data_IF_896868403318
#
_entry.id   IF_896868403318
#
_cell.length_a   1.000
_cell.length_b   1.000
_cell.length_c   1.000
_cell.angle_alpha   90.00
_cell.angle_beta   90.00
_cell.angle_gamma   90.00
#
_symmetry.space_group_name_H-M   'P 1'
#
loop_
_entity.id
_entity.type
_entity.pdbx_description
1 polymer ?
#
# COMPACT_ATOMS: atom_id res chain seq x y z
N UNK A 1 26.61 32.77 42.99
CA UNK A 1 25.41 31.48 42.89
C UNK A 1 24.12 31.54 42.54
N UNK A 2 24.16 31.52 40.82
CA UNK A 2 23.20 31.73 39.90
C UNK A 2 23.68 30.66 38.76
N UNK A 3 24.87 29.67 38.87
CA UNK A 3 24.77 29.02 37.22
C UNK A 3 24.77 27.40 37.67
N UNK A 4 23.44 27.39 38.37
CA UNK A 4 23.61 25.65 39.09
C UNK A 4 22.31 25.00 38.52
N UNK A 5 21.84 26.00 37.56
CA UNK A 5 20.20 25.59 36.67
C UNK A 5 20.57 25.31 35.18
N UNK A 6 21.80 25.34 34.89
CA UNK A 6 21.89 24.28 33.64
C UNK A 6 22.85 22.42 33.75
N UNK A 7 22.36 21.94 34.48
CA UNK A 7 22.50 20.41 34.04
C UNK A 7 21.75 19.74 34.37
N UNK A 8 20.39 20.14 34.01
CA UNK A 8 19.18 19.26 34.05
C UNK A 8 18.22 18.55 32.50
N UNK A 9 18.97 19.17 31.28
CA UNK A 9 18.46 19.24 29.92
C UNK A 9 19.68 18.70 28.85
N UNK A 10 20.25 17.15 29.93
CA UNK A 10 21.11 16.36 29.06
C UNK A 10 20.83 14.97 29.03
N UNK A 11 20.21 14.43 28.53
CA UNK A 11 20.21 13.03 28.07
C UNK A 11 18.62 12.22 28.87
N UNK A 12 17.58 12.38 28.07
CA UNK A 12 16.57 11.40 27.62
C UNK A 12 16.49 11.34 26.56
N UNK A 13 17.66 11.08 25.66
CA UNK A 13 17.22 10.37 23.93
C UNK A 13 16.66 9.13 24.44
N UNK A 14 15.28 9.01 24.53
CA UNK A 14 14.79 7.90 24.40
C UNK A 14 14.64 7.48 22.95
N UNK A 15 15.52 7.06 22.63
CA UNK A 15 15.38 6.19 21.09
C UNK A 15 13.80 5.84 21.10
N UNK A 16 12.44 6.47 21.02
CA UNK A 16 11.41 5.75 19.93
C UNK A 16 11.90 5.38 18.90
N UNK A 17 12.16 3.52 19.14
CA UNK A 17 11.80 2.85 17.90
C UNK A 17 10.60 3.67 17.04
N UNK A 18 10.52 4.38 16.27
CA UNK A 18 9.50 4.40 15.60
C UNK A 18 9.50 3.43 14.08
N UNK A 19 8.53 2.74 13.80
CA UNK A 19 8.13 2.03 12.83
C UNK A 19 8.73 3.07 11.79
N UNK A 20 9.61 2.54 11.01
CA UNK A 20 9.48 3.64 9.75
C UNK A 20 8.64 3.64 8.90
N UNK A 21 7.49 5.14 8.83
CA UNK A 21 6.71 4.86 7.95
C UNK A 21 6.73 4.62 6.97
N UNK A 22 5.21 3.99 6.10
CA UNK A 22 5.05 3.07 4.78
C UNK A 22 5.84 4.81 3.41
N UNK A 23 6.95 3.89 3.24
CA UNK A 23 7.47 4.90 1.93
C UNK A 23 6.46 4.73 0.58
N UNK A 24 5.19 5.29 0.41
CA UNK A 24 4.43 5.30 -0.96
C UNK A 24 5.00 5.79 -2.08
N UNK A 25 6.09 5.98 -1.68
CA UNK A 25 6.80 6.63 -3.21
C UNK A 25 7.50 5.42 -3.72
N UNK A 26 8.72 4.55 -2.71
CA UNK A 26 8.65 3.23 -3.22
C UNK A 26 7.73 2.20 -3.96
N UNK A 27 6.27 2.12 -2.99
CA UNK A 27 5.20 1.42 -3.73
C UNK A 27 5.15 2.11 -4.73
N UNK A 28 4.65 3.50 -5.13
CA UNK A 28 4.28 3.81 -6.70
C UNK A 28 5.67 3.26 -7.65
N UNK A 29 6.96 3.59 -7.60
CA UNK A 29 7.70 3.28 -8.11
C UNK A 29 7.68 1.50 -8.24
N UNK A 30 8.07 1.06 -7.49
CA UNK A 30 7.80 -0.41 -7.70
C UNK A 30 6.37 -0.99 -8.85
N UNK A 31 5.51 -0.71 -8.51
CA UNK A 31 4.01 -0.84 -8.65
C UNK A 31 3.64 -0.27 -10.28
N UNK A 32 4.57 0.48 -10.95
CA UNK A 32 4.26 1.40 -11.41
C UNK A 32 3.08 2.45 -11.88
N UNK A 33 2.15 2.73 -10.90
CA UNK A 33 1.22 2.91 -10.49
C UNK A 33 1.06 4.03 -9.61
N UNK A 34 0.48 5.17 -9.41
CA UNK A 34 -0.16 5.93 -8.38
C UNK A 34 -1.12 5.54 -7.59
N UNK A 35 -0.64 5.29 -5.95
CA UNK A 35 -1.88 4.86 -5.38
C UNK A 35 -2.17 5.89 -4.80
N UNK A 36 -3.08 5.75 -3.86
CA UNK A 36 -4.35 6.81 -2.92
C UNK A 36 -4.00 6.60 -1.49
N UNK A 37 -3.86 7.24 -0.61
CA UNK A 37 -3.39 7.30 0.75
C UNK A 37 -5.21 7.53 1.32
N UNK A 38 -5.67 6.17 2.48
CA UNK A 38 -6.44 6.55 3.09
C UNK A 38 -6.04 7.36 4.52
N UNK A 39 -6.19 8.67 4.91
CA UNK A 39 -5.22 9.07 5.85
C UNK A 39 -5.87 8.74 7.47
N UNK A 40 -7.48 8.48 7.33
CA UNK A 40 -7.91 7.90 8.00
C UNK A 40 -7.96 6.48 8.58
N UNK A 41 -7.44 5.99 7.88
CA UNK A 41 -7.30 4.36 7.93
C UNK A 41 -5.65 3.95 8.41
N UNK A 42 -5.11 5.16 7.68
CA UNK A 42 -4.08 4.84 6.96
C UNK A 42 -3.41 3.71 6.06
N UNK A 43 -4.13 3.38 5.41
CA UNK A 43 -3.75 2.76 4.12
C UNK A 43 -3.41 2.96 3.04
N UNK A 44 -2.75 2.75 2.27
CA UNK A 44 -1.92 2.91 0.62
C UNK A 44 -2.00 2.10 -0.10
N UNK A 45 -3.48 2.18 -0.71
CA UNK A 45 -4.07 1.51 -2.20
C UNK A 45 -3.61 1.96 -3.47
N UNK A 46 -3.13 0.84 -3.96
CA UNK A 46 -3.23 1.03 -5.77
C UNK A 46 -4.14 0.35 -6.29
N UNK A 47 -4.19 0.49 -7.68
CA UNK A 47 -5.31 -0.46 -8.25
C UNK A 47 -4.89 -0.34 -9.96
N UNK A 48 -4.91 -1.19 -10.36
CA UNK A 48 -4.63 -2.02 -12.00
C UNK A 48 -6.30 -2.34 -12.46
N UNK A 49 -6.23 -1.07 -13.13
CA UNK A 49 -7.59 -2.19 -14.26
C UNK A 49 -6.83 -3.43 -14.97
N UNK A 50 -7.80 -4.19 -15.88
CA UNK A 50 -7.85 -5.50 -16.49
C UNK A 50 -8.41 -4.68 -17.73
N UNK A 51 -7.49 -3.69 -18.05
CA UNK A 51 -8.25 -3.19 -19.84
C UNK A 51 -7.86 -3.92 -20.93
N UNK A 52 -7.01 -5.04 -20.62
CA UNK A 52 -7.07 -5.66 -21.30
C UNK A 52 -7.96 -7.04 -21.80
N UNK A 53 -8.67 -7.43 -20.48
CA UNK A 53 -10.02 -7.93 -20.24
C UNK A 53 -11.34 -7.30 -20.80
N UNK A 54 -12.18 -7.99 -22.18
CA UNK A 54 -13.02 -6.90 -23.08
C UNK A 54 -14.01 -8.13 -22.32
N UNK A 55 -14.98 -8.03 -21.49
CA UNK A 55 -16.29 -8.53 -21.00
C UNK A 55 -17.59 -8.23 -21.66
N UNK A 56 -18.22 -8.47 -22.16
CA UNK A 56 -19.63 -7.85 -22.61
C UNK A 56 -20.52 -8.67 -21.88
N UNK A 57 -21.57 -8.22 -21.01
CA UNK A 57 -23.23 -8.52 -20.82
C UNK A 57 -23.88 -7.83 -21.47
N UNK A 58 -25.43 -8.70 -22.17
CA UNK A 58 -26.45 -8.04 -22.45
C UNK A 58 -25.99 -7.12 -24.19
N UNK A 59 -24.72 -7.21 -24.44
CA UNK A 59 -24.83 -6.41 -25.39
C UNK A 59 -23.36 -4.96 -25.05
N UNK A 60 -23.47 -4.92 -23.46
CA UNK A 60 -22.79 -4.04 -22.98
C UNK A 60 -21.47 -4.23 -22.67
N UNK A 61 -20.42 -3.27 -23.10
CA UNK A 61 -19.02 -3.47 -22.57
C UNK A 61 -18.84 -3.16 -21.22
N UNK A 62 -18.11 -3.92 -20.26
CA UNK A 62 -17.96 -4.21 -18.92
C UNK A 62 -16.99 -3.40 -18.64
N UNK A 63 -16.63 -1.83 -18.13
CA UNK A 63 -15.57 -1.07 -17.68
C UNK A 63 -14.91 -1.85 -16.39
N UNK A 64 -13.25 -1.77 -16.58
CA UNK A 64 -12.92 -2.33 -15.34
C UNK A 64 -13.29 -2.38 -14.10
N UNK A 65 -14.02 -1.17 -13.52
CA UNK A 65 -14.54 -0.63 -12.15
C UNK A 65 -15.59 -1.37 -11.35
N UNK A 66 -16.05 -2.13 -12.88
CA UNK A 66 -17.35 -3.31 -12.20
C UNK A 66 -16.88 -4.44 -12.08
N UNK A 67 -15.59 -4.76 -11.38
CA UNK A 67 -15.07 -5.75 -10.69
C UNK A 67 -14.22 -6.30 -11.80
N UNK A 68 -13.17 -5.69 -12.53
CA UNK A 68 -11.90 -6.53 -13.41
C UNK A 68 -11.06 -5.76 -13.17
N UNK A 69 -11.14 -5.14 -11.55
CA UNK A 69 -9.79 -4.26 -11.38
C UNK A 69 -9.42 -5.28 -9.91
N UNK A 70 -8.11 -5.36 -10.42
CA UNK A 70 -7.22 -5.66 -9.56
C UNK A 70 -6.34 -4.69 -8.36
N UNK A 71 -6.08 -5.34 -6.93
CA UNK A 71 -5.88 -3.74 -6.05
C UNK A 71 -4.81 -4.36 -4.92
N UNK A 72 -3.46 -3.84 -4.48
CA UNK A 72 -3.04 -4.24 -3.52
C UNK A 72 -3.09 -2.74 -2.19
N UNK A 73 -3.30 -3.19 -1.09
CA UNK A 73 -3.46 -2.06 -0.08
C UNK A 73 -2.54 -2.50 0.77
N UNK A 74 -1.55 -1.24 1.06
CA UNK A 74 -0.31 -1.31 2.06
C UNK A 74 -0.59 -0.58 3.35
N UNK A 75 -0.07 -1.07 4.55
CA UNK A 75 -0.43 -0.65 5.67
C UNK A 75 1.04 -0.76 6.86
N UNK A 76 1.03 0.32 7.44
CA UNK A 76 2.49 -0.21 8.28
C UNK A 76 2.20 -1.22 9.22
N UNK A 77 2.97 -1.95 9.35
CA UNK A 77 3.18 -2.81 10.28
C UNK A 77 4.24 -3.06 11.38
N UNK A 78 4.19 -3.98 12.58
CA UNK A 78 5.56 -4.19 13.44
C UNK A 78 6.96 -4.66 12.85
N UNK A 79 6.72 -4.99 11.39
CA UNK A 79 8.07 -5.65 11.06
C UNK A 79 7.76 -5.19 9.50
N UNK A 80 7.90 -4.23 8.89
CA UNK A 80 7.78 -3.55 7.24
C UNK A 80 6.08 -3.20 7.10
N UNK A 81 5.95 -3.62 6.24
CA UNK A 81 4.22 -3.30 5.66
C UNK A 81 3.34 -4.20 5.52
N UNK A 82 2.03 -4.61 5.99
CA UNK A 82 0.91 -5.15 5.97
C UNK A 82 0.85 -5.03 4.55
N UNK A 83 0.50 -6.58 3.62
CA UNK A 83 -0.57 -6.18 2.27
C UNK A 83 -1.64 -7.02 2.26
N UNK A 84 -3.16 -6.40 1.91
CA UNK A 84 -3.99 -7.42 1.66
C UNK A 84 -4.74 -6.80 0.22
N UNK A 85 -5.43 -7.74 -0.74
CA UNK A 85 -5.64 -7.26 -2.29
C UNK A 85 -6.43 -8.48 -2.47
N UNK A 86 -6.62 -8.08 -3.98
CA UNK A 86 -7.65 -9.01 -4.70
C UNK A 86 -6.65 -8.71 -6.13
N UNK A 87 -6.61 -10.03 -6.75
CA UNK A 87 -6.37 -9.77 -8.08
C UNK A 87 -7.28 -10.54 -9.04
N UNK A 88 -7.53 -10.30 -9.97
CA UNK A 88 -8.69 -10.71 -11.19
C UNK A 88 -7.75 -10.99 -12.10
N UNK A 89 -7.98 -12.80 -12.34
CA UNK A 89 -7.18 -13.47 -13.13
C UNK A 89 -8.64 -14.28 -13.74
N UNK A 90 -7.98 -14.64 -15.22
CA UNK A 90 -8.87 -16.21 -15.91
C UNK A 90 -8.11 -17.12 -15.48
N UNK A 91 -8.97 -18.11 -15.18
CA UNK A 91 -8.56 -19.50 -14.84
C UNK A 91 -7.23 -20.09 -15.15
N UNK A 92 -7.35 -20.02 -16.41
CA UNK A 92 -5.57 -20.22 -16.88
C UNK A 92 -4.65 -19.45 -16.61
N UNK A 93 -4.80 -18.12 -15.78
CA UNK A 93 -3.85 -17.11 -15.36
C UNK A 93 -3.42 -17.68 -13.70
N UNK A 94 -4.20 -18.49 -13.01
CA UNK A 94 -4.27 -18.76 -11.60
C UNK A 94 -2.46 -19.17 -11.38
N UNK A 95 -2.58 -20.40 -12.02
CA UNK A 95 -1.19 -21.06 -11.58
C UNK A 95 -0.13 -20.53 -12.02
N UNK A 96 0.17 -19.88 -12.94
CA UNK A 96 1.48 -18.70 -13.55
C UNK A 96 1.54 -18.09 -11.88
N UNK A 97 0.55 -16.80 -12.08
CA UNK A 97 -0.03 -15.85 -10.07
C UNK A 97 0.77 -16.35 -9.37
N UNK A 98 0.27 -17.45 -8.82
CA UNK A 98 0.39 -18.45 -7.42
C UNK A 98 2.27 -18.93 -7.44
N UNK A 99 2.73 -19.02 -8.76
CA UNK A 99 3.69 -20.08 -8.71
C UNK A 99 5.23 -18.72 -8.80
N UNK A 100 4.84 -17.20 -8.75
CA UNK A 100 5.71 -16.60 -9.06
C UNK A 100 6.37 -15.97 -8.02
#
# INVERSE_FOLDING_TARGET
MKKLFILAAIFAVATISGFAALDTAKIDNLTGLKGKLNEKEGVYKVTWPRDDVKVVADGWTMPPFMGLGTWAAFKEAKAGAMVMGDTVLFEDEVNPAMSA
#
